data_IF_145663173872
#
_entry.id   IF_145663173872
#
_cell.length_a   1.000
_cell.length_b   1.000
_cell.length_c   1.000
_cell.angle_alpha   90.00
_cell.angle_beta   90.00
_cell.angle_gamma   90.00
#
_symmetry.space_group_name_H-M   'P 1'
#
loop_
_entity.id
_entity.type
_entity.pdbx_description
1 polymer ?
#
# COMPACT_ATOMS: atom_id res chain seq x y z
N UNK A 1 17.52 -5.96 -2.90
CA UNK A 1 16.52 -5.80 -2.88
C UNK A 1 15.56 -6.66 -1.67
N UNK A 2 14.85 -6.06 -0.80
CA UNK A 2 14.36 -6.66 0.06
C UNK A 2 12.65 -6.75 -0.05
N UNK A 3 11.92 -7.88 1.05
CA UNK A 3 10.72 -7.66 0.66
C UNK A 3 9.91 -7.12 1.31
N UNK A 4 8.93 -6.35 1.77
CA UNK A 4 8.24 -5.77 2.62
C UNK A 4 6.94 -6.54 2.60
N UNK A 5 5.98 -6.48 3.48
CA UNK A 5 5.07 -6.16 4.02
C UNK A 5 4.29 -5.11 4.33
N UNK A 6 3.22 -4.10 3.72
CA UNK A 6 2.61 -3.17 3.30
C UNK A 6 1.24 -3.19 3.93
N UNK A 7 0.44 -2.84 4.94
CA UNK A 7 -0.36 -2.76 5.54
C UNK A 7 -1.11 -1.60 5.24
N UNK A 8 -2.26 -1.42 4.39
CA UNK A 8 -3.10 -0.25 3.85
C UNK A 8 -4.45 -0.79 3.90
N UNK A 9 -5.50 0.49 3.73
CA UNK A 9 -6.73 1.05 3.97
C UNK A 9 -6.66 1.91 2.15
N UNK A 10 -7.71 1.40 1.19
CA UNK A 10 -7.68 1.84 0.38
C UNK A 10 -9.35 2.17 -0.07
N UNK A 11 -9.21 3.98 -0.41
CA UNK A 11 -10.88 4.02 -0.31
C UNK A 11 -11.22 4.75 -1.80
N UNK A 12 -12.24 4.68 -2.21
CA UNK A 12 -12.68 5.47 -3.26
C UNK A 12 -12.81 6.73 -3.16
N UNK A 13 -11.92 7.66 -4.02
CA UNK A 13 -11.68 8.66 -3.91
C UNK A 13 -13.01 9.77 -4.06
N UNK A 14 -12.91 10.35 -2.70
CA UNK A 14 -13.94 11.76 -2.11
C UNK A 14 -15.21 10.25 -1.41
N UNK A 15 -14.95 9.05 -1.11
CA UNK A 15 -15.64 8.14 -0.02
C UNK A 15 -14.87 7.78 0.91
N UNK A 16 -16.25 7.88 2.28
CA UNK A 16 -15.25 6.89 3.18
C UNK A 16 -15.28 5.57 3.43
N UNK A 17 -16.05 5.00 2.04
CA UNK A 17 -15.96 3.66 1.74
C UNK A 17 -14.46 2.57 1.65
N UNK A 18 -14.28 1.58 2.54
CA UNK A 18 -12.78 1.26 2.12
C UNK A 18 -13.51 0.35 0.86
N UNK A 19 -12.31 0.19 -0.03
CA UNK A 19 -12.47 -0.43 -1.55
C UNK A 19 -11.63 -1.73 -1.42
N UNK A 20 -10.54 -1.38 -0.78
CA UNK A 20 -9.71 -2.24 -0.38
C UNK A 20 -9.11 -2.27 0.68
N UNK A 21 -8.59 -3.22 0.65
CA UNK A 21 -7.29 -3.48 2.68
C UNK A 21 -7.09 -4.43 3.17
N UNK A 22 -5.80 -4.66 3.68
CA UNK A 22 -5.18 -5.97 4.12
C UNK A 22 -3.59 -5.32 4.19
N UNK A 23 -2.99 -6.63 3.58
CA UNK A 23 -1.37 -6.50 3.66
C UNK A 23 -0.78 -7.26 2.11
N UNK A 24 0.13 -5.83 1.75
CA UNK A 24 0.37 -7.13 0.43
C UNK A 24 2.46 -7.08 0.53
N UNK A 25 2.36 -7.89 0.16
CA UNK A 25 4.08 -8.42 -0.02
C UNK A 25 4.42 -7.86 -1.02
N UNK A 26 5.76 -6.09 -0.93
CA UNK A 26 6.55 -6.07 -2.03
C UNK A 26 7.90 -5.88 -2.05
N UNK A 27 8.07 -6.47 -3.08
CA UNK A 27 9.84 -6.04 -3.70
C UNK A 27 10.27 -5.17 -3.88
N UNK A 28 10.86 -4.30 -3.22
CA UNK A 28 11.66 -3.27 -3.33
C UNK A 28 12.84 -2.90 -2.41
N UNK A 29 13.77 -1.60 -2.98
CA UNK A 29 14.87 -1.47 -2.43
C UNK A 29 14.67 -0.48 -1.11
N UNK A 30 13.67 -0.30 -1.34
CA UNK A 30 13.35 0.16 0.43
C UNK A 30 11.72 0.51 0.48
N UNK A 31 11.28 0.52 2.13
CA UNK A 31 9.91 0.88 2.26
C UNK A 31 9.38 1.88 1.56
N UNK A 32 9.72 2.91 1.75
CA UNK A 32 9.35 3.82 0.94
C UNK A 32 9.30 3.51 -0.56
N UNK A 33 9.97 3.08 -1.17
CA UNK A 33 9.53 2.29 -2.87
C UNK A 33 8.30 1.01 -2.92
N UNK A 34 8.62 0.14 -1.54
CA UNK A 34 7.45 -0.27 -1.25
C UNK A 34 6.08 0.22 -1.74
N UNK A 35 5.76 1.45 -0.56
CA UNK A 35 4.82 2.19 -0.32
C UNK A 35 4.15 2.50 -1.42
N UNK A 36 5.03 3.39 -2.52
CA UNK A 36 5.14 3.87 -3.76
C UNK A 36 4.50 2.79 -4.68
N UNK A 37 4.96 1.40 -4.70
CA UNK A 37 4.87 0.83 -5.80
C UNK A 37 3.17 0.41 -5.81
N UNK A 38 3.12 0.24 -4.05
CA UNK A 38 1.39 -0.05 -3.84
C UNK A 38 0.48 0.50 -3.89
N UNK A 39 0.76 2.31 -3.84
CA UNK A 39 -0.06 3.48 -4.32
C UNK A 39 -0.11 3.50 -5.94
N UNK A 40 1.11 3.08 -6.37
CA UNK A 40 0.32 2.70 -7.92
C UNK A 40 -0.54 1.51 -8.34
N UNK A 41 -0.16 0.45 -7.77
CA UNK A 41 -1.21 -0.36 -8.22
C UNK A 41 -2.70 -0.01 -7.81
N UNK A 42 -2.78 0.66 -6.99
CA UNK A 42 -4.12 1.23 -6.46
C UNK A 42 -4.48 2.58 -7.06
N UNK A 43 -3.96 3.08 -8.57
CA UNK A 43 -3.90 4.01 -9.24
C UNK A 43 -5.84 4.50 -9.27
N UNK A 44 -5.88 5.85 -8.95
CA UNK A 44 -7.09 5.88 -8.45
C UNK A 44 -7.91 6.00 -7.62
N UNK A 45 -7.46 5.47 -6.59
CA UNK A 45 -7.91 5.20 -4.78
C UNK A 45 -7.47 6.26 -4.20
N UNK A 46 -7.83 6.67 -3.06
CA UNK A 46 -6.88 6.86 -1.86
C UNK A 46 -6.22 5.96 -1.18
N UNK A 47 -4.78 6.20 -0.45
CA UNK A 47 -4.40 4.86 -0.34
C UNK A 47 -4.17 5.56 1.03
N UNK A 48 -4.13 4.91 1.96
CA UNK A 48 -3.77 5.30 3.25
C UNK A 48 -2.74 3.80 3.97
N UNK A 49 -1.23 4.06 4.06
CA UNK A 49 -0.73 2.94 4.37
C UNK A 49 -0.29 2.90 6.18
N UNK A 50 -0.79 1.80 6.21
CA UNK A 50 -0.84 1.47 8.23
C UNK A 50 0.49 1.72 8.54
N UNK A 51 1.10 0.79 8.10
CA UNK A 51 2.36 0.33 8.38
C UNK A 51 3.14 -0.77 7.63
N UNK A 52 4.49 -0.80 7.72
CA UNK A 52 5.42 -1.79 6.25
C UNK A 52 6.58 -1.95 7.62
N UNK A 53 6.38 -3.54 6.99
CA UNK A 53 7.04 -4.00 8.11
C UNK A 53 8.36 -5.34 6.66
N UNK A 54 9.42 -5.55 7.48
CA UNK A 54 9.96 -6.22 6.64
C UNK A 54 9.65 -7.59 6.46
N UNK A 55 9.43 -8.25 5.65
CA UNK A 55 9.35 -9.79 5.73
C UNK A 55 9.79 -10.79 5.50
#
# INVERSE_FOLDING_TARGET
MSTYKVTYSAYAKGSSTVASEGTMTINAESAYMAEQTLKAIFAGLEVIIRYTNNA
#
